data_IF_948596616514
#
_entry.id   IF_948596616514
#
_cell.length_a   1.000
_cell.length_b   1.000
_cell.length_c   1.000
_cell.angle_alpha   90.00
_cell.angle_beta   90.00
_cell.angle_gamma   90.00
#
_symmetry.space_group_name_H-M   'P 1'
#
loop_
_entity.id
_entity.type
_entity.pdbx_description
1 polymer ?
#
# COMPACT_ATOMS: atom_id res chain seq x y z
N UNK A 1 -9.84 11.75 -3.19
CA UNK A 1 -9.68 10.28 -3.24
C UNK A 1 -8.59 10.10 -1.82
N UNK A 2 -9.26 9.02 -0.77
CA UNK A 2 -8.50 8.91 0.35
C UNK A 2 -7.93 7.60 0.72
N UNK A 3 -6.28 7.87 1.25
CA UNK A 3 -6.11 6.71 1.15
C UNK A 3 -6.36 5.73 2.98
N UNK A 4 -6.95 4.35 2.95
CA UNK A 4 -7.19 4.37 4.18
C UNK A 4 -6.11 3.50 5.11
N UNK A 5 -6.18 4.56 6.19
CA UNK A 5 -4.99 4.24 7.56
C UNK A 5 -6.05 3.44 8.44
N UNK A 6 -5.19 3.10 9.28
CA UNK A 6 -3.85 2.69 9.57
C UNK A 6 -2.84 2.10 8.58
N UNK A 7 -1.93 2.85 8.55
CA UNK A 7 -0.35 2.05 7.38
C UNK A 7 0.54 0.90 8.22
N UNK A 8 1.05 0.93 6.95
CA UNK A 8 1.94 -0.42 7.35
C UNK A 8 3.35 0.37 6.57
N UNK A 9 4.08 1.25 7.15
CA UNK A 9 5.39 1.60 6.06
C UNK A 9 6.19 0.54 6.08
N UNK A 10 6.88 0.57 3.96
CA UNK A 10 7.25 -0.42 3.64
C UNK A 10 8.98 0.79 3.57
N UNK A 11 10.08 -0.68 3.90
CA UNK A 11 11.41 0.11 3.28
C UNK A 11 12.18 -1.37 2.89
N UNK A 12 11.54 -2.73 3.10
CA UNK A 12 12.17 -3.96 2.40
C UNK A 12 13.58 -4.15 2.40
N UNK A 13 14.04 -4.51 1.02
CA UNK A 13 15.51 -4.43 1.21
C UNK A 13 16.30 -3.09 1.22
N UNK A 14 15.62 -1.76 1.52
CA UNK A 14 16.87 -0.43 0.56
C UNK A 14 17.78 -0.56 1.03
N UNK A 15 19.15 -0.01 0.33
CA UNK A 15 20.37 0.59 0.86
C UNK A 15 20.44 1.89 0.63
N UNK A 16 19.36 2.71 -0.04
CA UNK A 16 19.11 4.23 -0.38
C UNK A 16 18.34 4.65 1.23
N UNK A 17 18.77 5.25 1.78
CA UNK A 17 17.92 6.27 2.55
C UNK A 17 17.35 7.29 2.03
N UNK A 18 17.62 8.05 1.13
CA UNK A 18 17.22 9.21 0.24
C UNK A 18 15.51 8.04 -0.38
N UNK A 19 15.48 7.08 -0.76
CA UNK A 19 14.78 6.74 -1.93
C UNK A 19 13.73 6.08 -0.47
N UNK A 20 13.89 6.17 0.91
CA UNK A 20 12.95 6.09 1.79
C UNK A 20 12.10 7.34 2.34
N UNK A 21 12.16 8.35 1.58
CA UNK A 21 11.62 9.55 2.07
C UNK A 21 10.15 9.45 2.39
N UNK A 22 9.25 8.87 1.28
CA UNK A 22 7.78 8.92 1.56
C UNK A 22 7.43 7.98 3.09
N UNK A 23 8.20 6.96 3.36
CA UNK A 23 8.09 6.32 4.27
C UNK A 23 8.42 7.11 5.33
N UNK A 24 9.62 7.63 5.26
CA UNK A 24 10.04 8.34 6.58
C UNK A 24 9.22 9.86 6.72
N UNK A 25 9.09 10.44 5.75
CA UNK A 25 8.05 11.35 5.91
C UNK A 25 6.71 11.16 6.70
N UNK A 26 5.80 9.76 6.23
CA UNK A 26 4.87 9.55 6.88
C UNK A 26 4.86 9.12 8.37
N UNK A 27 6.25 8.60 8.98
CA UNK A 27 6.46 8.19 10.06
C UNK A 27 6.52 9.43 10.96
N UNK A 28 7.15 10.39 10.51
CA UNK A 28 7.29 12.10 10.88
C UNK A 28 6.33 12.59 11.29
N UNK A 29 5.37 12.81 10.06
CA UNK A 29 4.50 13.59 9.84
C UNK A 29 2.53 12.68 10.35
N UNK A 30 2.70 11.83 10.47
CA UNK A 30 1.64 10.69 10.74
C UNK A 30 1.72 9.48 11.61
N UNK A 31 2.80 9.68 12.50
CA UNK A 31 3.48 8.47 12.87
C UNK A 31 2.21 7.59 13.72
N UNK A 32 1.42 8.48 14.21
CA UNK A 32 -0.14 7.86 14.69
C UNK A 32 -1.03 6.90 14.14
N UNK A 33 -0.74 7.72 12.75
CA UNK A 33 -1.77 6.62 11.53
C UNK A 33 -0.84 5.57 11.45
N UNK A 34 0.10 5.30 11.90
CA UNK A 34 1.40 3.91 11.28
C UNK A 34 1.36 2.70 12.41
N UNK A 35 1.03 1.80 11.87
CA UNK A 35 1.12 0.26 12.94
C UNK A 35 2.58 -0.48 13.27
N UNK A 36 3.47 0.00 12.05
CA UNK A 36 5.22 -0.73 11.83
C UNK A 36 5.57 -0.51 10.65
N UNK A 37 6.46 -0.80 10.86
CA UNK A 37 7.61 -1.01 9.66
C UNK A 37 8.03 -2.47 8.75
N UNK A 38 7.81 -2.18 7.95
CA UNK A 38 8.52 -3.89 7.03
C UNK A 38 9.56 -3.51 6.37
N UNK A 39 10.65 -4.37 6.77
CA UNK A 39 12.21 -4.10 6.31
C UNK A 39 12.51 -5.81 6.95
N UNK A 40 13.25 -6.11 5.62
CA UNK A 40 14.05 -7.42 5.63
C UNK A 40 15.21 -7.37 6.77
N UNK A 41 16.12 -8.36 6.63
CA UNK A 41 17.19 -8.41 7.57
C UNK A 41 18.52 -7.47 7.13
N UNK A 42 18.60 -7.56 5.61
CA UNK A 42 19.53 -6.55 4.88
C UNK A 42 19.48 -4.96 4.77
N UNK A 43 17.76 -4.54 5.36
CA UNK A 43 17.81 -3.08 5.26
C UNK A 43 18.58 -2.70 6.35
N UNK A 44 19.27 -1.42 6.63
CA UNK A 44 20.26 -1.01 7.82
C UNK A 44 19.75 -0.04 8.10
N UNK A 45 18.16 0.38 7.46
CA UNK A 45 17.44 1.87 7.99
C UNK A 45 16.09 1.11 9.46
N UNK A 46 15.61 1.95 9.74
CA UNK A 46 14.45 1.84 10.43
C UNK A 46 13.96 3.70 10.45
N UNK A 47 12.71 3.42 11.18
CA UNK A 47 11.79 4.49 11.06
C UNK A 47 11.38 4.71 12.87
N UNK A 48 11.72 3.86 13.15
CA UNK A 48 11.71 3.69 15.02
C UNK A 48 10.25 3.22 15.52
N UNK A 49 9.61 2.38 14.05
CA UNK A 49 8.29 1.72 14.46
C UNK A 49 8.56 -0.02 14.78
N UNK A 50 7.67 -0.30 15.18
CA UNK A 50 7.67 -2.24 15.36
C UNK A 50 7.58 -3.01 14.12
N UNK A 51 8.38 -3.62 13.98
CA UNK A 51 8.81 -4.06 13.12
C UNK A 51 8.06 -5.41 12.51
N UNK A 52 7.30 -5.39 11.56
CA UNK A 52 6.25 -6.14 11.49
C UNK A 52 6.19 -6.83 9.71
N UNK A 53 5.73 -7.87 9.44
CA UNK A 53 5.24 -8.24 7.82
C UNK A 53 3.61 -8.44 7.61
N UNK A 54 3.20 -8.09 6.70
CA UNK A 54 2.25 -7.86 5.95
C UNK A 54 0.76 -8.07 6.76
N UNK A 55 0.99 -10.10 7.71
CA UNK A 55 0.19 -10.81 8.34
C UNK A 55 -0.18 -10.05 9.67
N UNK A 56 1.27 -9.72 10.26
CA UNK A 56 1.35 -9.06 11.77
C UNK A 56 0.55 -7.97 11.59
N UNK A 57 1.04 -6.98 10.27
CA UNK A 57 0.86 -6.16 10.44
C UNK A 57 -1.14 -5.65 10.53
N UNK A 58 -1.25 -6.54 9.29
CA UNK A 58 -2.91 -7.05 9.15
C UNK A 58 -3.78 -7.21 10.71
N UNK A 59 -3.81 -8.12 11.40
CA UNK A 59 -3.94 -8.41 12.72
C UNK A 59 -3.63 -7.16 13.21
N UNK A 60 -2.57 -6.25 13.55
CA UNK A 60 -2.48 -5.01 13.75
C UNK A 60 -3.21 -3.92 13.86
N UNK A 61 -4.23 -4.20 12.32
CA UNK A 61 -5.09 -3.33 12.25
C UNK A 61 -4.94 -2.73 11.06
N UNK A 62 -3.61 -2.65 10.43
CA UNK A 62 -3.03 -1.78 8.95
C UNK A 62 -4.55 -2.47 8.43
N UNK A 63 -4.38 -0.97 6.98
CA UNK A 63 -5.26 -1.14 5.84
C UNK A 63 -5.09 -0.99 4.52
N UNK A 64 -3.47 -0.28 5.01
CA UNK A 64 -2.75 -0.07 3.59
C UNK A 64 -1.04 -0.01 3.91
N UNK A 65 -0.36 -1.39 2.86
CA UNK A 65 0.83 -0.72 2.62
C UNK A 65 1.07 -0.04 1.83
N UNK A 66 1.87 1.05 2.57
CA UNK A 66 2.70 2.36 1.57
C UNK A 66 4.36 1.72 1.18
N UNK A 67 4.60 1.60 -0.26
CA UNK A 67 5.20 1.44 -0.83
C UNK A 67 6.28 2.64 -0.91
N UNK A 68 7.16 3.22 -0.21
CA UNK A 68 7.53 4.41 0.64
C UNK A 68 9.38 5.00 -0.31
N UNK A 69 9.18 3.21 -1.05
CA UNK A 69 10.55 3.54 -2.02
C UNK A 69 10.71 3.82 -3.04
N UNK A 70 11.36 5.24 -3.38
CA UNK A 70 11.45 5.60 -4.42
C UNK A 70 12.70 5.52 -5.72
N UNK A 71 12.95 4.34 -6.10
CA UNK A 71 14.19 3.96 -6.66
C UNK A 71 14.05 4.86 -8.29
N UNK A 72 15.47 5.40 -8.77
CA UNK A 72 15.72 6.01 -10.06
C UNK A 72 14.94 5.02 -10.96
N UNK A 73 14.12 5.70 -11.59
CA UNK A 73 14.17 4.86 -13.25
C UNK A 73 12.65 4.28 -12.70
N UNK A 74 12.33 4.21 -11.61
CA UNK A 74 10.77 3.79 -11.11
C UNK A 74 10.31 1.96 -11.39
N UNK A 75 11.36 1.75 -11.42
CA UNK A 75 11.07 0.07 -11.78
C UNK A 75 10.91 -1.05 -9.98
N UNK A 76 9.72 -1.24 -10.11
CA UNK A 76 9.80 -2.52 -9.18
C UNK A 76 10.69 -3.87 -9.58
N UNK A 77 11.59 -3.98 -7.97
CA UNK A 77 12.78 -5.08 -8.25
C UNK A 77 11.51 -6.46 -7.66
N UNK A 78 11.58 -7.67 -8.72
CA UNK A 78 10.91 -9.00 -7.98
C UNK A 78 10.88 -8.79 -6.59
N UNK A 79 11.49 -8.43 -5.68
CA UNK A 79 10.77 -9.23 -4.42
C UNK A 79 10.32 -8.13 -4.14
N UNK A 80 9.94 -6.80 -4.32
CA UNK A 80 8.99 -5.52 -3.97
C UNK A 80 7.69 -6.10 -4.13
N UNK A 81 7.77 -6.70 -5.48
CA UNK A 81 6.40 -7.16 -6.23
C UNK A 81 6.12 -8.59 -5.49
N UNK A 82 6.92 -9.36 -4.52
CA UNK A 82 6.46 -10.33 -4.33
C UNK A 82 5.93 -10.41 -2.72
N UNK A 83 6.62 -8.99 -2.22
CA UNK A 83 6.12 -8.52 -1.19
C UNK A 83 4.84 -7.33 -0.85
N UNK A 84 4.50 -7.18 -2.15
CA UNK A 84 3.09 -6.38 -2.08
C UNK A 84 2.19 -7.09 -2.71
N UNK A 85 2.62 -8.21 -3.28
CA UNK A 85 1.60 -9.49 -3.39
C UNK A 85 0.72 -10.20 -2.20
N UNK A 86 2.16 -10.33 -1.25
CA UNK A 86 1.55 -11.18 0.29
C UNK A 86 0.89 -9.92 1.13
N UNK A 87 1.11 -8.59 0.77
CA UNK A 87 0.45 -7.36 1.58
C UNK A 87 -0.80 -7.47 0.90
N UNK A 88 -1.15 -8.09 -0.61
CA UNK A 88 -2.77 -8.10 -1.12
C UNK A 88 -3.12 -9.51 -0.65
N UNK A 89 -2.76 -10.10 -0.71
CA UNK A 89 -3.29 -11.88 -0.21
C UNK A 89 -3.56 -11.60 1.49
N UNK A 90 -2.54 -10.77 2.37
CA UNK A 90 -3.32 -10.35 3.50
C UNK A 90 -4.61 -9.79 3.59
N UNK A 91 -4.93 -8.76 2.76
CA UNK A 91 -5.90 -7.71 2.27
C UNK A 91 -5.77 -6.92 2.68
N UNK A 92 -3.99 -5.98 2.75
CA UNK A 92 -4.21 -4.67 2.52
C UNK A 92 -4.14 -4.19 1.40
N UNK A 93 -4.90 -2.92 0.81
CA UNK A 93 -4.51 -1.96 0.16
C UNK A 93 -3.19 -1.62 -0.48
N UNK A 94 -2.74 -1.58 -1.31
CA UNK A 94 -1.43 -1.10 -1.83
C UNK A 94 -1.36 0.05 -1.98
N UNK A 95 -0.29 0.91 -1.66
CA UNK A 95 -0.41 2.60 -2.01
C UNK A 95 1.07 2.79 -3.14
N UNK A 96 1.51 2.96 -3.65
CA UNK A 96 2.41 3.42 -4.78
C UNK A 96 2.96 4.80 -5.25
N UNK A 97 3.54 5.56 -4.68
CA UNK A 97 3.96 6.80 -5.10
C UNK A 97 5.23 6.76 -6.44
N UNK A 98 5.19 5.43 -6.68
CA UNK A 98 6.01 5.42 -8.05
C UNK A 98 5.49 6.13 -9.36
N UNK A 99 6.44 6.69 -10.54
CA UNK A 99 6.00 6.77 -11.40
C UNK A 99 5.22 5.77 -12.82
N UNK A 100 5.89 4.97 -12.44
CA UNK A 100 5.81 3.57 -12.80
C UNK A 100 4.19 2.51 -12.32
N UNK A 101 2.95 3.10 -13.49
CA UNK A 101 2.13 2.11 -12.71
C UNK A 101 1.71 0.75 -12.13
N UNK A 102 1.44 0.68 -11.36
CA UNK A 102 1.69 -0.90 -10.88
C UNK A 102 0.48 -1.94 -11.55
N UNK A 103 -0.41 -0.92 -12.14
CA UNK A 103 -1.36 -1.85 -13.44
C UNK A 103 -0.56 -2.50 -14.56
N UNK A 104 0.27 -1.47 -14.57
CA UNK A 104 0.67 -1.31 -15.95
C UNK A 104 2.37 -2.49 -16.17
N UNK A 105 2.48 -3.05 -14.90
CA UNK A 105 4.00 -4.18 -14.66
C UNK A 105 2.48 -5.55 -14.74
N UNK A 106 2.77 -6.16 -15.74
CA UNK A 106 2.22 -7.37 -16.12
C UNK A 106 2.59 -8.61 -15.30
N UNK A 107 2.22 -8.25 -13.79
CA UNK A 107 1.47 -9.47 -12.80
C UNK A 107 0.12 -8.99 -12.55
N UNK A 108 -0.24 -10.37 -13.08
CA UNK A 108 -1.48 -10.55 -13.32
C UNK A 108 -2.92 -11.03 -12.57
N UNK A 109 -1.94 -10.80 -11.22
CA UNK A 109 -3.52 -11.42 -10.17
C UNK A 109 -3.93 -10.30 -9.69
N UNK A 110 -4.54 -9.42 -10.27
CA UNK A 110 -5.52 -8.46 -10.09
C UNK A 110 -6.94 -8.78 -8.95
N UNK A 111 -6.36 -8.85 -7.62
CA UNK A 111 -7.35 -8.82 -6.89
C UNK A 111 -7.87 -7.32 -6.29
N UNK A 112 -8.12 -6.54 -7.18
CA UNK A 112 -9.12 -5.28 -6.70
C UNK A 112 -10.33 -5.68 -6.70
N UNK A 113 -10.51 -5.66 -5.11
CA UNK A 113 -12.18 -6.08 -4.35
C UNK A 113 -12.86 -4.98 -5.45
N UNK A 114 -13.76 -5.69 -6.04
CA UNK A 114 -15.12 -4.94 -6.71
C UNK A 114 -15.70 -3.88 -5.76
N UNK A 115 -15.63 -2.32 -5.56
CA UNK A 115 -15.78 -1.50 -4.63
C UNK A 115 -17.34 -1.65 -4.78
N UNK A 116 -18.44 -2.39 -4.30
CA UNK A 116 -19.96 -2.18 -4.35
C UNK A 116 -19.73 -0.22 -4.34
N UNK A 117 -20.41 0.35 -5.23
CA UNK A 117 -20.62 1.51 -4.90
C UNK A 117 -22.48 1.64 -4.67
N UNK A 118 -22.66 1.91 -3.27
CA UNK A 118 -24.21 2.09 -3.05
C UNK A 118 -24.85 2.90 -4.35
N UNK A 119 -25.43 2.17 -5.07
CA UNK A 119 -26.71 2.73 -6.21
C UNK A 119 -27.19 4.12 -4.79
N UNK A 120 -26.77 5.51 -5.30
CA UNK A 120 -27.65 5.95 -4.64
C UNK A 120 -29.13 6.13 -5.46
N UNK A 121 -29.69 5.57 -4.79
CA UNK A 121 -31.50 5.60 -4.76
C UNK A 121 -32.07 7.18 -5.36
N UNK A 122 -31.76 7.76 -6.78
CA UNK A 122 -33.13 8.55 -7.22
C UNK A 122 -34.41 8.19 -7.42
N UNK A 123 -35.76 8.52 -6.81
CA UNK A 123 -36.63 8.60 -6.73
C UNK A 123 -37.13 9.18 -7.89
N UNK A 124 -37.93 7.52 -8.49
CA UNK A 124 -39.16 7.85 -9.52
C UNK A 124 -39.15 8.91 -10.70
N UNK A 125 -38.99 7.84 -11.87
CA UNK A 125 -39.62 8.15 -12.82
C UNK A 125 -40.34 7.09 -13.61
N UNK A 126 -41.65 6.82 -13.36
CA UNK A 126 -42.58 5.38 -14.21
C UNK A 126 -42.37 5.89 -15.75
N UNK A 127 -41.49 5.06 -16.32
CA UNK A 127 -42.18 4.78 -17.99
C UNK A 127 -43.07 4.42 -18.34
N UNK A 128 -44.47 4.13 -18.50
CA UNK A 128 -45.12 3.09 -18.90
C UNK A 128 -45.33 3.64 -20.51
N UNK A 129 -45.48 2.35 -20.86
CA UNK A 129 -45.77 2.01 -22.53
C UNK A 129 -45.81 3.19 -23.67
N UNK A 130 -44.59 2.81 -24.73
CA UNK A 130 -45.67 2.14 -25.62
C UNK A 130 -44.83 1.45 -27.02
#
# INVERSE_FOLDING_TARGET
>A
MTIPAPYLLYLGHSDDEIGLKTSRGLAAFRGADCVGEWRHSDCPFTLGLPQMNADTARAAGARTLVLGIANPGGRFPGWMIGDALAAIRAGLNVACGLHERLRDSNCSTCATRPRAFPSATVAGVRATAC
#
